data_IF_965471773802
#
_entry.id   IF_965471773802
#
_cell.length_a   1.000
_cell.length_b   1.000
_cell.length_c   1.000
_cell.angle_alpha   90.00
_cell.angle_beta   90.00
_cell.angle_gamma   90.00
#
_symmetry.space_group_name_H-M   'P 1'
#
loop_
_entity.id
_entity.type
_entity.pdbx_description
1 polymer ?
#
# COMPACT_ATOMS: atom_id res chain seq x y z
N UNK A 1 -1.86 30.53 -34.36
CA UNK A 1 -3.15 29.95 -34.26
C UNK A 1 -2.80 28.07 -33.67
N UNK A 2 -2.06 28.53 -31.90
CA UNK A 2 -2.91 28.28 -30.85
C UNK A 2 -3.64 27.22 -30.74
N UNK A 3 -3.63 26.74 -29.50
CA UNK A 3 -2.81 26.91 -28.55
C UNK A 3 -2.44 25.89 -27.63
N UNK A 4 -1.05 25.97 -27.32
CA UNK A 4 -0.57 25.10 -26.58
C UNK A 4 -1.20 25.05 -24.54
N UNK A 5 -1.85 24.58 -24.20
CA UNK A 5 -2.68 24.34 -23.11
C UNK A 5 -1.15 24.13 -22.02
N UNK A 6 -0.66 25.06 -21.15
CA UNK A 6 -0.13 24.81 -20.16
C UNK A 6 -0.16 23.84 -19.06
N UNK A 7 -0.59 23.01 -18.22
CA UNK A 7 -1.01 22.57 -17.08
C UNK A 7 0.33 22.90 -15.87
N UNK A 8 -0.74 23.32 -14.98
CA UNK A 8 0.02 24.04 -13.30
C UNK A 8 0.90 23.13 -12.62
N UNK A 9 1.97 23.03 -12.06
CA UNK A 9 2.76 22.68 -11.36
C UNK A 9 1.79 22.27 -9.86
N UNK A 10 1.24 21.30 -9.69
CA UNK A 10 0.79 20.92 -8.13
C UNK A 10 0.55 19.50 -7.92
N UNK A 11 1.78 19.05 -6.23
CA UNK A 11 2.07 18.35 -5.49
C UNK A 11 2.90 16.98 -6.50
N UNK A 12 3.60 16.07 -5.77
CA UNK A 12 4.09 15.28 -6.58
C UNK A 12 3.41 14.03 -6.57
N UNK A 13 2.18 13.83 -7.93
CA UNK A 13 1.72 12.83 -8.03
C UNK A 13 2.95 11.94 -8.45
N UNK A 14 3.03 10.64 -7.89
CA UNK A 14 3.80 9.64 -8.85
C UNK A 14 3.20 9.66 -10.23
N UNK A 15 4.31 10.05 -11.63
CA UNK A 15 3.97 9.82 -12.80
C UNK A 15 2.76 9.05 -12.66
N UNK A 16 1.42 9.65 -13.96
CA UNK A 16 1.05 8.39 -14.67
C UNK A 16 1.55 8.06 -15.40
N UNK A 17 2.05 6.69 -15.14
CA UNK A 17 3.13 5.88 -16.11
C UNK A 17 2.01 5.53 -17.12
N UNK A 18 2.15 5.85 -18.61
CA UNK A 18 1.74 5.43 -19.84
C UNK A 18 1.92 4.68 -20.59
N UNK A 19 1.88 4.06 -19.58
CA UNK A 19 2.15 2.24 -19.40
C UNK A 19 1.18 1.97 -20.63
N UNK A 20 1.85 0.76 -21.52
CA UNK A 20 0.68 -0.26 -22.35
C UNK A 20 -0.41 -0.65 -21.39
N UNK A 21 -1.75 -0.91 -21.62
CA UNK A 21 -2.63 -1.49 -20.68
C UNK A 21 -2.22 -2.92 -20.76
N UNK A 22 -1.71 -3.45 -21.96
CA UNK A 22 -1.41 -5.18 -21.90
C UNK A 22 -0.16 -5.19 -21.29
N UNK A 23 1.14 -4.38 -20.22
CA UNK A 23 1.87 -4.68 -19.88
C UNK A 23 1.10 -4.56 -18.28
N UNK A 24 0.58 -3.58 -17.87
CA UNK A 24 -0.87 -3.35 -16.72
C UNK A 24 -0.99 -4.94 -16.55
N UNK A 25 -2.33 -5.34 -17.68
CA UNK A 25 -2.97 -6.99 -17.58
C UNK A 25 -2.10 -7.77 -17.37
N UNK A 26 -0.13 -8.01 -17.91
CA UNK A 26 0.42 -8.72 -17.74
C UNK A 26 0.76 -8.72 -16.54
N UNK A 27 0.90 -7.90 -15.84
CA UNK A 27 1.23 -7.63 -14.24
C UNK A 27 0.42 -8.50 -13.33
N UNK A 28 -0.87 -7.82 -13.75
CA UNK A 28 -2.17 -8.37 -12.82
C UNK A 28 -2.11 -9.53 -13.07
N UNK A 29 -1.87 -9.91 -14.23
CA UNK A 29 -2.21 -11.67 -14.36
C UNK A 29 -1.07 -12.46 -13.36
N UNK A 30 0.25 -12.52 -13.61
CA UNK A 30 1.13 -12.78 -12.72
C UNK A 30 1.06 -12.72 -11.69
N UNK A 31 0.58 -11.59 -10.98
CA UNK A 31 0.20 -11.20 -9.77
C UNK A 31 -0.64 -12.16 -8.93
N UNK A 32 -1.79 -12.46 -9.85
CA UNK A 32 -3.19 -13.72 -9.80
C UNK A 32 -2.61 -14.46 -9.50
N UNK A 33 -1.53 -15.47 -10.33
CA UNK A 33 -0.70 -16.49 -10.59
C UNK A 33 -0.09 -16.59 -9.34
N UNK A 34 0.03 -15.39 -8.05
CA UNK A 34 0.88 -15.89 -6.94
C UNK A 34 2.46 -15.46 -7.22
N UNK A 35 2.81 -14.96 -8.02
CA UNK A 35 4.26 -14.63 -8.08
C UNK A 35 4.22 -13.51 -6.98
N UNK A 36 5.39 -13.00 -5.94
CA UNK A 36 6.17 -12.01 -5.58
C UNK A 36 6.26 -10.83 -6.59
N UNK A 37 6.34 -9.70 -5.92
CA UNK A 37 6.58 -8.69 -7.10
C UNK A 37 7.72 -8.34 -7.05
N UNK A 38 8.81 -9.53 -6.67
CA UNK A 38 10.47 -8.96 -6.91
C UNK A 38 10.41 -9.94 -8.03
N UNK A 39 9.78 -11.16 -8.25
CA UNK A 39 9.58 -12.42 -9.32
C UNK A 39 9.16 -11.47 -10.52
N UNK A 40 8.19 -10.98 -10.25
CA UNK A 40 7.46 -9.94 -11.46
C UNK A 40 8.10 -8.76 -11.94
N UNK A 41 9.53 -8.31 -10.83
CA UNK A 41 10.07 -7.48 -11.52
C UNK A 41 11.33 -8.23 -12.62
N UNK A 42 12.32 -9.74 -11.61
CA UNK A 42 12.85 -10.34 -12.37
C UNK A 42 12.42 -10.35 -13.87
N UNK A 43 11.31 -10.82 -14.16
CA UNK A 43 10.92 -11.59 -15.12
C UNK A 43 10.99 -10.48 -15.96
N UNK A 44 10.17 -9.40 -16.07
CA UNK A 44 10.17 -8.79 -17.28
C UNK A 44 10.82 -7.67 -17.61
N UNK A 45 12.22 -7.64 -16.47
CA UNK A 45 13.56 -7.24 -16.75
C UNK A 45 13.80 -8.43 -17.76
N UNK A 46 14.08 -9.52 -17.41
CA UNK A 46 14.97 -11.03 -18.37
C UNK A 46 13.88 -10.80 -20.08
N UNK A 47 12.83 -10.19 -19.65
CA UNK A 47 11.73 -10.79 -21.19
C UNK A 47 11.96 -9.40 -22.05
N UNK A 48 13.34 -8.29 -21.23
CA UNK A 48 13.32 -7.03 -22.01
C UNK A 48 12.29 -6.13 -22.34
N UNK A 49 11.28 -6.01 -21.33
CA UNK A 49 9.73 -4.93 -21.53
C UNK A 49 10.27 -3.68 -20.78
N UNK A 50 10.45 -2.83 -21.91
CA UNK A 50 10.87 -1.79 -21.64
C UNK A 50 10.42 -0.64 -20.62
N UNK A 51 10.72 -0.08 -19.38
CA UNK A 51 10.26 0.83 -18.28
C UNK A 51 9.81 2.00 -18.85
N UNK A 52 8.78 2.63 -18.45
CA UNK A 52 8.55 4.12 -18.93
C UNK A 52 10.07 4.82 -18.41
N UNK A 53 10.85 4.63 -17.92
CA UNK A 53 11.93 5.66 -17.44
C UNK A 53 13.49 4.67 -17.38
N UNK A 54 13.34 3.67 -17.55
CA UNK A 54 14.72 2.66 -17.02
C UNK A 54 14.44 1.21 -18.09
N UNK A 55 15.71 0.69 -18.19
CA UNK A 55 15.61 -0.61 -18.85
C UNK A 55 15.59 -1.61 -17.39
N UNK A 56 15.17 -1.60 -16.29
CA UNK A 56 15.26 -2.02 -15.46
C UNK A 56 13.98 -2.11 -14.67
N UNK A 57 13.11 -2.98 -14.34
CA UNK A 57 11.81 -3.25 -13.05
C UNK A 57 12.36 -3.56 -11.82
N UNK A 58 11.51 -2.91 -10.67
CA UNK A 58 11.65 -2.63 -9.80
C UNK A 58 10.31 -3.47 -9.11
N UNK A 59 10.64 -4.15 -7.89
CA UNK A 59 9.47 -4.06 -6.78
C UNK A 59 8.38 -2.76 -6.49
N UNK A 60 9.07 -1.87 -6.44
CA UNK A 60 8.32 -0.81 -6.27
C UNK A 60 7.28 -0.40 -7.34
N UNK A 61 7.72 -0.14 -8.35
CA UNK A 61 7.00 0.39 -9.41
C UNK A 61 6.27 -0.85 -9.81
N UNK A 62 6.18 -1.78 -9.63
CA UNK A 62 5.11 -3.37 -9.88
C UNK A 62 3.76 -2.75 -8.84
N UNK A 63 4.44 -3.25 -7.06
CA UNK A 63 3.67 -2.44 -6.56
C UNK A 63 3.02 -0.72 -6.97
N UNK A 64 3.17 0.15 -7.49
CA UNK A 64 2.35 1.08 -7.61
C UNK A 64 0.84 0.87 -8.68
N UNK A 65 2.32 -0.01 -9.87
CA UNK A 65 0.98 0.12 -11.05
C UNK A 65 0.04 -0.74 -10.36
N UNK A 66 -0.33 -1.92 -9.72
CA UNK A 66 -0.95 -3.02 -9.00
C UNK A 66 -2.15 -2.17 -8.19
N UNK A 67 -1.21 -1.31 -7.46
CA UNK A 67 -2.41 -0.11 -6.46
C UNK A 67 -2.95 0.56 -7.35
N UNK A 68 -2.37 1.44 -8.76
CA UNK A 68 -3.17 2.07 -9.48
C UNK A 68 -4.13 1.60 -10.25
N UNK A 69 -4.67 0.24 -10.15
CA UNK A 69 -5.01 -0.46 -10.72
C UNK A 69 -5.98 -1.28 -9.45
N UNK A 70 -6.36 -1.23 -8.24
CA UNK A 70 -7.05 -1.89 -7.16
C UNK A 70 -6.62 -3.15 -6.81
N UNK A 71 -5.53 -3.64 -7.58
CA UNK A 71 -5.14 -4.68 -6.98
C UNK A 71 -3.66 -4.69 -5.71
N UNK A 72 -4.18 -4.70 -5.09
CA UNK A 72 -3.59 -4.56 -3.31
C UNK A 72 -2.39 -5.44 -3.40
N UNK A 73 -1.25 -4.73 -4.09
CA UNK A 73 0.11 -5.34 -4.03
C UNK A 73 0.99 -5.37 -2.41
N UNK A 74 0.30 -5.41 -1.64
CA UNK A 74 1.12 -5.08 0.17
C UNK A 74 0.06 -5.50 0.91
N UNK A 75 0.93 -5.67 1.98
CA UNK A 75 0.18 -5.85 3.61
C UNK A 75 -1.48 -5.67 3.29
N UNK A 76 -1.98 -6.25 3.74
CA UNK A 76 -3.54 -5.80 4.24
C UNK A 76 -3.33 -4.64 4.36
N UNK A 77 -3.75 -2.86 3.81
CA UNK A 77 -3.94 -2.43 4.37
C UNK A 77 -5.42 -2.35 5.64
N UNK A 78 -4.81 -1.81 6.85
CA UNK A 78 -6.03 -1.84 8.14
C UNK A 78 -7.20 -0.94 7.46
N UNK A 79 -8.14 -1.39 7.05
CA UNK A 79 -9.30 -0.42 6.77
C UNK A 79 -9.16 0.71 7.53
N UNK A 80 -9.59 1.83 7.31
CA UNK A 80 -10.03 3.12 8.03
C UNK A 80 -10.97 2.73 9.26
N UNK A 81 -12.01 2.76 8.76
CA UNK A 81 -12.87 2.12 9.71
C UNK A 81 -12.00 1.20 11.22
N UNK A 82 -11.35 0.19 10.50
CA UNK A 82 -11.03 -0.55 11.88
C UNK A 82 -9.91 0.44 12.31
N UNK A 83 -9.13 1.24 12.05
CA UNK A 83 -8.19 2.43 12.71
C UNK A 83 -9.28 3.33 13.47
N UNK A 84 -10.17 3.98 13.03
CA UNK A 84 -10.62 4.68 13.73
C UNK A 84 -11.53 4.29 14.68
N UNK A 85 -11.56 2.57 15.01
CA UNK A 85 -12.67 1.98 16.09
C UNK A 85 -11.02 1.80 17.17
N UNK A 86 -9.64 1.59 16.59
CA UNK A 86 -8.96 1.20 17.60
C UNK A 86 -8.68 2.62 18.09
N UNK A 87 -8.84 3.61 17.51
CA UNK A 87 -8.72 4.89 17.97
C UNK A 87 -9.84 5.45 19.13
N UNK A 88 -10.99 4.98 18.59
CA UNK A 88 -12.21 5.17 19.67
C UNK A 88 -12.18 4.14 20.68
N UNK A 89 -11.27 3.38 20.93
CA UNK A 89 -11.57 2.16 22.21
C UNK A 89 -10.22 2.51 22.74
N UNK A 90 -9.34 3.25 22.40
CA UNK A 90 -7.77 3.97 23.17
C UNK A 90 -8.88 4.96 23.85
N UNK A 91 -9.45 5.86 23.42
CA UNK A 91 -10.29 7.06 24.38
C UNK A 91 -10.79 6.69 25.25
N UNK A 92 -11.63 5.55 25.29
CA UNK A 92 -12.30 5.05 26.33
C UNK A 92 -11.27 4.33 26.82
N UNK A 93 -10.44 4.54 27.57
CA UNK A 93 -9.78 3.67 28.38
C UNK A 93 -8.62 2.26 27.71
N UNK A 94 -9.04 1.86 26.90
CA UNK A 94 -8.97 0.35 26.55
C UNK A 94 -6.76 0.38 26.32
N UNK A 95 -7.05 -0.58 27.17
CA UNK A 95 -5.23 -0.88 27.03
C UNK A 95 -5.15 -1.38 25.44
N UNK A 96 -3.66 -1.28 25.11
CA UNK A 96 -3.44 -1.55 23.73
C UNK A 96 -3.81 -3.08 23.56
N UNK A 97 -3.82 -3.79 24.74
CA UNK A 97 -3.63 -5.45 24.50
C UNK A 97 -4.93 -5.71 24.75
N UNK A 98 -6.04 -5.13 25.51
CA UNK A 98 -7.71 -5.29 25.39
C UNK A 98 -8.20 -5.20 23.75
N UNK A 99 -7.75 -4.06 22.87
CA UNK A 99 -8.15 -3.33 21.23
C UNK A 99 -7.33 -4.72 20.55
N UNK A 100 -6.14 -5.29 21.00
CA UNK A 100 -5.81 -6.18 20.07
C UNK A 100 -6.87 -7.77 20.10
N UNK A 101 -7.23 -8.11 21.59
CA UNK A 101 -7.87 -9.08 21.76
C UNK A 101 -9.34 -8.86 20.74
N UNK A 102 -9.99 -7.93 20.94
CA UNK A 102 -11.05 -7.60 20.89
C UNK A 102 -11.48 -7.54 19.39
N UNK A 103 -10.04 -7.01 17.91
CA UNK A 103 -10.20 -7.13 16.80
C UNK A 103 -9.67 -8.49 16.36
N UNK A 104 -9.37 -9.19 17.50
CA UNK A 104 -8.83 -10.62 16.86
C UNK A 104 -10.15 -11.45 17.14
N UNK A 105 -10.76 -11.16 18.25
CA UNK A 105 -12.04 -11.64 17.92
C UNK A 105 -12.81 -11.31 17.35
N UNK A 106 -13.28 -10.60 16.95
CA UNK A 106 -13.82 -10.05 15.89
C UNK A 106 -13.57 -10.19 14.34
N UNK A 107 -12.52 -10.93 14.36
CA UNK A 107 -11.69 -11.25 13.44
C UNK A 107 -11.60 -10.55 12.50
N UNK A 108 -11.29 -9.24 12.80
CA UNK A 108 -10.65 -8.18 11.67
C UNK A 108 -9.57 -8.27 10.80
N UNK A 109 -9.22 -8.46 10.06
CA UNK A 109 -7.62 -8.31 9.68
C UNK A 109 -6.56 -7.76 9.64
N UNK A 110 -5.75 -7.90 10.03
CA UNK A 110 -4.56 -7.33 10.33
C UNK A 110 -3.75 -6.93 9.66
N UNK A 111 -2.57 -5.79 9.14
CA UNK A 111 -2.13 -5.69 8.24
C UNK A 111 -1.13 -6.47 7.31
N UNK A 112 -1.45 -7.61 8.04
CA UNK A 112 -0.57 -9.28 7.16
C UNK A 112 -1.87 -10.09 7.05
N UNK A 113 -3.20 -9.37 6.78
CA UNK A 113 -4.52 -9.91 6.65
C UNK A 113 -5.00 -11.35 7.07
N UNK A 114 -4.22 -11.86 8.30
CA UNK A 114 -4.80 -12.31 9.33
C UNK A 114 -5.39 -12.06 10.30
N UNK A 115 -6.36 -12.66 11.07
CA UNK A 115 -7.36 -12.28 12.38
C UNK A 115 -6.26 -11.73 13.33
N UNK A 116 -5.01 -12.86 14.00
CA UNK A 116 -4.48 -12.04 14.94
C UNK A 116 -3.68 -10.87 15.15
N UNK A 117 -4.36 -10.00 16.12
CA UNK A 117 -4.01 -8.87 16.40
C UNK A 117 -2.78 -9.04 17.83
N UNK A 118 -1.63 -7.66 17.30
CA UNK A 118 -0.70 -8.01 18.60
C UNK A 118 -0.74 -6.12 19.49
N UNK A 119 -0.48 -6.36 20.26
CA UNK A 119 -0.30 -4.81 21.09
C UNK A 119 0.32 -3.92 20.44
N UNK A 120 1.26 -4.04 19.99
CA UNK A 120 2.71 -3.45 19.46
C UNK A 120 2.25 -3.11 17.99
N UNK A 121 1.47 -3.76 17.40
CA UNK A 121 1.14 -3.13 16.23
C UNK A 121 -0.34 -2.21 16.35
N UNK A 122 -0.98 -1.88 17.41
CA UNK A 122 -2.35 -1.63 17.69
C UNK A 122 -1.67 -0.34 18.35
N UNK A 123 -0.36 -0.07 19.42
CA UNK A 123 -0.02 0.79 19.80
C UNK A 123 1.24 1.80 18.57
N UNK A 124 1.68 0.87 18.09
CA UNK A 124 2.03 1.74 16.68
C UNK A 124 1.06 2.79 15.72
N UNK A 125 -0.18 2.13 15.28
CA UNK A 125 -1.07 2.75 14.79
C UNK A 125 -1.79 3.64 15.68
N UNK A 126 -2.14 3.48 16.80
CA UNK A 126 -2.68 4.73 17.43
C UNK A 126 -1.52 5.89 18.09
N UNK A 127 -0.57 5.44 18.07
CA UNK A 127 0.85 6.31 17.68
C UNK A 127 0.84 7.35 16.53
N UNK A 128 0.79 6.79 15.72
CA UNK A 128 1.06 7.42 14.06
C UNK A 128 -0.50 8.42 13.71
N UNK A 129 -1.05 7.57 14.37
CA UNK A 129 -3.15 8.78 14.02
C UNK A 129 -2.95 9.77 15.72
N UNK A 130 -2.19 9.43 16.20
CA UNK A 130 -1.64 11.00 17.66
C UNK A 130 -0.88 11.72 16.63
N UNK A 131 0.07 11.42 16.13
CA UNK A 131 1.25 11.84 15.74
C UNK A 131 1.40 11.72 14.48
N UNK A 132 0.60 12.32 13.27
CA UNK A 132 0.85 12.18 12.00
C UNK A 132 2.38 12.75 11.38
N UNK A 133 2.73 13.56 12.08
CA UNK A 133 4.70 13.83 11.33
C UNK A 133 5.45 13.63 12.29
N UNK A 134 6.34 12.45 11.50
CA UNK A 134 7.03 12.51 11.74
C UNK A 134 8.26 12.01 13.36
N UNK A 135 7.33 11.83 14.27
CA UNK A 135 8.15 11.75 15.51
C UNK A 135 9.83 11.22 15.63
N UNK A 136 10.77 11.97 15.73
CA UNK A 136 11.90 10.90 15.70
C UNK A 136 12.07 11.34 16.77
N UNK A 137 12.56 10.38 17.06
CA UNK A 137 12.94 9.90 19.01
C UNK A 137 14.34 10.50 18.76
N UNK A 138 14.54 11.50 19.55
CA UNK A 138 16.09 11.46 19.90
C UNK A 138 16.75 10.83 21.06
#
# INVERSE_FOLDING_TARGET
MDQKEKVTKKGRKPGIYELEQEIRDRIAGMHSEGMSLLEIAEKLTEDGVPTARSAKWHEATIKVILNQMGLETGRYKVPQDTKDKILDLHKQGHSTYRIALLLTEEGVPNSRGKPKWYPRTVGRIINRLLNPIGGKKK
#
